data_IF_117915956776
#
_entry.id   IF_117915956776
#
_cell.length_a   1.000
_cell.length_b   1.000
_cell.length_c   1.000
_cell.angle_alpha   90.00
_cell.angle_beta   90.00
_cell.angle_gamma   90.00
#
_symmetry.space_group_name_H-M   'P 1'
#
loop_
_entity.id
_entity.type
_entity.pdbx_description
1 polymer ?
#
# COMPACT_ATOMS: atom_id res chain seq x y z
N UNK A 1 -56.71 -42.35 48.70
CA UNK A 1 -55.88 -42.37 48.06
C UNK A 1 -55.90 -42.12 46.96
N UNK A 2 -55.93 -40.72 46.01
CA UNK A 2 -56.30 -40.74 44.59
C UNK A 2 -54.64 -40.44 44.37
N UNK A 3 -54.19 -41.38 43.28
CA UNK A 3 -52.92 -41.01 42.47
C UNK A 3 -52.94 -40.57 41.25
N UNK A 4 -52.66 -39.27 41.57
CA UNK A 4 -52.50 -38.63 39.96
C UNK A 4 -51.15 -38.92 39.31
N UNK A 5 -52.15 -39.57 37.79
CA UNK A 5 -51.06 -40.18 36.77
C UNK A 5 -50.72 -38.77 35.50
N UNK A 6 -49.54 -38.08 35.80
CA UNK A 6 -48.78 -37.11 34.86
C UNK A 6 -48.56 -37.75 33.95
N UNK A 7 -49.05 -36.82 32.59
CA UNK A 7 -48.02 -37.70 31.24
C UNK A 7 -46.72 -37.31 31.11
N UNK A 8 -46.01 -38.49 30.34
CA UNK A 8 -44.49 -37.86 30.09
C UNK A 8 -44.74 -37.36 28.47
N UNK A 9 -44.97 -36.12 28.52
CA UNK A 9 -45.05 -35.41 26.79
C UNK A 9 -42.98 -36.03 26.53
N UNK A 10 -42.75 -37.05 25.68
CA UNK A 10 -41.39 -36.49 24.78
C UNK A 10 -41.35 -35.46 23.96
N UNK A 11 -40.52 -34.49 24.74
CA UNK A 11 -39.85 -33.38 23.78
C UNK A 11 -38.69 -34.03 23.46
N UNK A 12 -39.08 -34.41 22.08
CA UNK A 12 -38.16 -34.56 21.04
C UNK A 12 -37.32 -33.45 20.70
N UNK A 13 -36.44 -32.64 21.59
CA UNK A 13 -35.70 -31.76 20.50
C UNK A 13 -34.71 -32.56 19.52
N UNK A 14 -34.86 -32.18 18.12
CA UNK A 14 -33.80 -31.91 17.16
C UNK A 14 -33.29 -30.99 17.34
N UNK A 15 -31.79 -31.47 17.94
CA UNK A 15 -30.49 -31.05 17.58
C UNK A 15 -30.09 -30.47 16.18
N UNK A 16 -30.73 -29.54 15.58
CA UNK A 16 -30.12 -29.08 14.24
C UNK A 16 -28.29 -29.20 14.75
N UNK A 17 -28.18 -30.34 14.72
CA UNK A 17 -26.32 -30.07 14.60
C UNK A 17 -26.32 -29.39 13.12
N UNK A 18 -26.21 -28.27 12.91
CA UNK A 18 -25.81 -27.23 11.78
C UNK A 18 -23.92 -27.87 11.62
N UNK A 19 -23.87 -28.51 11.60
CA UNK A 19 -22.14 -28.76 10.52
C UNK A 19 -21.60 -27.58 10.03
N UNK A 20 -21.41 -26.95 10.58
CA UNK A 20 -20.62 -25.94 10.10
C UNK A 20 -19.15 -26.37 9.81
N UNK A 21 -18.81 -26.76 8.73
CA UNK A 21 -17.33 -27.28 8.33
C UNK A 21 -16.53 -26.78 9.15
N UNK A 22 -15.68 -27.19 10.02
CA UNK A 22 -14.63 -26.82 10.53
C UNK A 22 -13.96 -26.80 9.32
N UNK A 23 -13.61 -25.51 8.89
CA UNK A 23 -12.51 -25.40 8.14
C UNK A 23 -11.55 -24.65 8.84
N UNK A 24 -10.60 -25.77 8.45
CA UNK A 24 -9.09 -25.83 9.44
C UNK A 24 -8.75 -24.82 9.52
N UNK A 25 -8.14 -24.40 10.57
CA UNK A 25 -7.42 -23.21 10.78
C UNK A 25 -6.30 -23.09 9.80
N UNK A 26 -5.74 -21.79 8.79
CA UNK A 26 -5.01 -21.84 8.21
C UNK A 26 -3.71 -22.00 8.64
N UNK A 27 -3.09 -22.87 7.76
CA UNK A 27 -1.28 -23.09 8.40
C UNK A 27 -0.67 -22.20 8.12
N UNK A 28 0.52 -22.40 8.72
CA UNK A 28 1.88 -20.97 8.44
C UNK A 28 2.68 -21.75 6.98
N UNK A 29 2.14 -20.82 5.89
CA UNK A 29 3.18 -21.08 4.55
C UNK A 29 4.14 -20.70 4.90
N UNK A 30 4.47 -19.54 5.27
CA UNK A 30 5.83 -18.88 5.38
C UNK A 30 6.18 -18.07 6.50
N UNK A 31 7.41 -16.90 6.68
CA UNK A 31 7.19 -15.90 7.44
C UNK A 31 8.76 -15.34 7.28
N UNK A 32 8.85 -13.91 6.82
CA UNK A 32 9.86 -13.20 6.78
C UNK A 32 10.09 -12.11 7.03
N UNK A 33 11.29 -11.75 7.22
CA UNK A 33 11.43 -10.47 8.29
C UNK A 33 11.86 -9.10 6.60
N UNK A 34 10.73 -7.94 6.94
CA UNK A 34 11.30 -6.96 6.28
C UNK A 34 12.14 -6.15 6.76
N UNK A 35 13.66 -5.47 6.18
CA UNK A 35 14.29 -4.63 6.27
C UNK A 35 14.33 -3.44 5.28
N UNK A 36 14.48 -2.51 6.61
CA UNK A 36 14.87 -0.95 5.41
C UNK A 36 15.89 -0.35 5.73
N UNK A 37 17.26 -0.57 5.34
CA UNK A 37 18.42 0.46 5.59
C UNK A 37 19.24 -0.84 6.43
N UNK A 38 19.11 -1.80 6.52
CA UNK A 38 19.42 -2.75 7.24
C UNK A 38 18.72 -2.88 8.88
N UNK A 39 17.57 -2.39 8.82
CA UNK A 39 16.88 -2.07 10.08
C UNK A 39 15.65 -2.90 10.00
N UNK A 40 15.38 -3.94 10.74
CA UNK A 40 13.87 -4.87 10.92
C UNK A 40 12.91 -3.74 10.89
N UNK A 41 11.79 -3.76 10.00
CA UNK A 41 10.69 -2.85 9.88
C UNK A 41 9.37 -3.71 10.75
N UNK A 42 9.11 -5.10 10.18
CA UNK A 42 8.45 -5.80 10.64
C UNK A 42 8.80 -7.61 10.21
N UNK A 43 7.74 -8.30 10.77
CA UNK A 43 7.90 -9.65 10.57
C UNK A 43 6.72 -9.87 10.32
N UNK A 44 6.83 -10.83 8.73
CA UNK A 44 5.51 -10.84 8.10
C UNK A 44 5.23 -12.35 8.30
N UNK A 45 4.00 -12.92 8.29
CA UNK A 45 3.39 -14.28 8.18
C UNK A 45 2.81 -14.33 7.17
N UNK A 46 2.60 -15.72 6.32
CA UNK A 46 1.76 -15.74 5.79
C UNK A 46 1.02 -17.31 5.99
N UNK A 47 -0.41 -17.55 6.16
CA UNK A 47 -1.17 -18.55 6.32
C UNK A 47 -2.26 -18.95 5.48
N UNK A 48 -2.07 -20.17 4.90
CA UNK A 48 -2.91 -20.44 3.67
C UNK A 48 -3.65 -21.88 4.15
N UNK A 49 -4.50 -22.13 3.98
CA UNK A 49 -5.36 -23.21 4.27
C UNK A 49 -4.44 -24.67 3.36
N UNK A 50 -3.66 -24.44 2.51
CA UNK A 50 -3.11 -25.17 1.41
C UNK A 50 -1.58 -24.28 1.59
N UNK A 51 -1.03 -25.36 2.26
CA UNK A 51 0.90 -24.94 1.91
C UNK A 51 1.34 -25.12 0.31
N UNK A 52 1.60 -24.38 0.10
CA UNK A 52 2.12 -24.11 -1.77
C UNK A 52 3.81 -23.17 -1.43
N UNK A 53 4.68 -23.43 -2.25
CA UNK A 53 5.91 -23.01 -2.74
C UNK A 53 5.74 -22.17 -4.25
N UNK A 54 4.15 -21.98 -4.75
CA UNK A 54 4.23 -21.25 -5.84
C UNK A 54 3.25 -20.26 -5.39
N UNK A 55 4.23 -19.44 -5.98
CA UNK A 55 3.37 -17.66 -5.73
C UNK A 55 1.62 -17.85 -6.70
N UNK A 56 1.67 -18.53 -7.31
CA UNK A 56 0.80 -18.32 -8.67
C UNK A 56 -0.70 -18.94 -7.79
N UNK A 57 -0.34 -20.27 -7.04
CA UNK A 57 -1.30 -20.80 -6.36
C UNK A 57 -1.94 -19.87 -5.00
N UNK A 58 -1.10 -19.80 -4.70
CA UNK A 58 -1.29 -18.87 -3.32
C UNK A 58 -2.04 -17.48 -3.91
N UNK A 59 -1.95 -16.78 -4.77
CA UNK A 59 -2.21 -15.53 -5.34
C UNK A 59 -4.05 -15.84 -6.04
N UNK A 60 -3.87 -17.27 -6.87
CA UNK A 60 -5.05 -17.81 -7.29
C UNK A 60 -6.07 -18.46 -5.95
N UNK A 61 -5.81 -18.61 -4.93
CA UNK A 61 -6.20 -18.76 -3.73
C UNK A 61 -7.95 -18.61 -3.57
N UNK A 62 -8.85 -19.33 -3.34
CA UNK A 62 -10.41 -18.80 -2.85
C UNK A 62 -10.78 -19.76 -1.48
N UNK A 63 -10.11 -19.68 -0.82
CA UNK A 63 -9.89 -20.77 1.14
C UNK A 63 -9.82 -19.52 1.46
N UNK A 64 -9.65 -19.70 2.59
CA UNK A 64 -9.43 -18.54 4.15
C UNK A 64 -7.16 -18.54 4.10
N UNK A 65 -7.30 -17.40 4.34
CA UNK A 65 -6.05 -17.11 3.92
C UNK A 65 -5.88 -16.03 5.33
N UNK A 66 -4.43 -15.89 5.38
CA UNK A 66 -4.28 -14.56 6.47
C UNK A 66 -3.02 -14.43 6.51
N UNK A 67 -2.72 -13.19 6.01
CA UNK A 67 -1.29 -12.00 6.30
C UNK A 67 -1.06 -11.08 7.61
N UNK A 68 -0.17 -11.48 8.28
CA UNK A 68 -0.06 -11.22 9.76
C UNK A 68 1.30 -10.44 9.49
N UNK A 69 1.76 -9.31 10.38
CA UNK A 69 2.93 -7.98 10.18
C UNK A 69 2.74 -8.10 11.94
N UNK A 70 3.98 -8.36 12.59
CA UNK A 70 4.08 -8.16 14.04
C UNK A 70 5.78 -6.81 13.79
N UNK A 71 5.28 -5.83 13.73
CA UNK A 71 6.39 -4.04 13.72
C UNK A 71 7.12 -4.68 14.99
N UNK A 72 8.66 -4.31 14.23
CA UNK A 72 9.83 -4.43 14.96
C UNK A 72 10.54 -3.25 14.46
N UNK A 73 10.09 -2.39 14.14
CA UNK A 73 10.61 -0.78 14.06
C UNK A 73 10.35 -0.34 15.45
N UNK A 74 11.84 -0.05 15.88
CA UNK A 74 12.01 0.62 17.38
C UNK A 74 11.10 2.46 17.22
N UNK A 75 10.95 2.42 16.15
CA UNK A 75 10.55 3.98 16.17
C UNK A 75 8.33 3.81 15.64
N UNK A 76 7.95 2.59 15.38
CA UNK A 76 7.24 2.27 14.72
C UNK A 76 7.18 2.46 12.87
N UNK A 77 6.02 2.39 12.59
CA UNK A 77 6.02 3.04 11.49
C UNK A 77 4.36 3.97 11.30
N UNK A 78 4.82 5.16 10.81
CA UNK A 78 3.58 6.49 10.42
C UNK A 78 2.87 5.57 9.57
N UNK A 79 1.35 6.19 10.01
CA UNK A 79 -0.23 5.23 9.31
C UNK A 79 0.11 6.10 7.75
N UNK A 80 0.56 7.03 7.21
CA UNK A 80 0.93 7.45 6.24
C UNK A 80 2.25 6.57 4.86
N UNK A 81 3.15 6.22 6.16
CA UNK A 81 3.99 5.21 5.27
C UNK A 81 3.83 3.93 5.01
N UNK A 82 2.96 3.44 5.99
CA UNK A 82 2.12 2.19 6.02
C UNK A 82 1.05 1.78 5.12
N UNK A 83 0.43 2.94 4.83
CA UNK A 83 -0.50 2.89 3.85
C UNK A 83 -0.20 3.38 2.22
N UNK A 84 0.81 4.24 2.36
CA UNK A 84 1.76 4.23 0.98
C UNK A 84 2.33 3.25 0.68
N UNK A 85 3.03 1.87 1.27
CA UNK A 85 3.83 1.13 0.95
C UNK A 85 2.53 -0.18 0.65
N UNK A 86 1.46 -0.47 0.77
CA UNK A 86 0.25 -1.16 0.27
C UNK A 86 0.42 -0.61 -0.98
N UNK A 87 -0.25 0.85 -1.39
CA UNK A 87 -0.88 1.44 -2.71
C UNK A 87 0.29 1.29 -3.58
N UNK A 88 1.77 1.71 -3.54
CA UNK A 88 2.58 0.95 -4.18
C UNK A 88 2.53 -0.01 -4.79
N UNK A 89 2.80 -0.68 -3.93
CA UNK A 89 3.15 -2.43 -4.15
C UNK A 89 1.47 -2.94 -4.95
N UNK A 90 0.75 -2.43 -4.65
CA UNK A 90 -0.73 -2.31 -5.43
C UNK A 90 -0.68 -2.38 -6.80
N UNK A 91 -0.20 -1.14 -7.43
CA UNK A 91 0.27 -0.38 -8.34
C UNK A 91 1.38 -0.52 -8.95
N UNK A 92 2.22 -1.45 -8.63
CA UNK A 92 3.32 -1.97 -9.75
C UNK A 92 2.70 -3.42 -9.47
N UNK A 93 2.29 -4.10 -8.92
CA UNK A 93 1.78 -6.01 -9.56
C UNK A 93 0.45 -5.63 -9.91
N UNK A 94 -0.40 -5.51 -9.78
CA UNK A 94 -1.80 -5.42 -10.98
C UNK A 94 -1.49 -3.98 -11.95
N UNK A 95 -2.38 -4.83 -13.22
CA UNK A 95 -2.60 -4.36 -14.31
C UNK A 95 -4.51 -4.10 -14.49
N UNK A 96 -3.94 -3.72 -16.03
CA UNK A 96 -5.28 -2.92 -16.05
C UNK A 96 -6.48 -2.37 -15.18
N UNK A 97 -7.51 -2.48 -15.26
CA UNK A 97 -8.98 -1.89 -14.75
C UNK A 97 -8.74 -2.30 -13.08
N UNK A 98 -8.39 -3.33 -12.69
CA UNK A 98 -8.64 -3.87 -11.75
C UNK A 98 -7.83 -3.43 -10.45
N UNK A 99 -7.17 -2.02 -10.40
CA UNK A 99 -7.04 -1.13 -9.12
C UNK A 99 -8.05 -0.39 -9.33
N UNK A 100 -8.35 0.19 -10.78
CA UNK A 100 -9.37 1.25 -10.86
C UNK A 100 -11.09 0.65 -9.92
N UNK A 101 -11.31 -0.47 -10.41
CA UNK A 101 -12.40 -1.15 -9.52
C UNK A 101 -12.40 -1.53 -8.28
N UNK A 102 -11.11 -1.10 -7.49
CA UNK A 102 -10.81 -1.14 -6.22
C UNK A 102 -10.56 0.23 -5.83
N UNK A 103 -10.30 1.20 -6.44
CA UNK A 103 -10.17 2.43 -5.85
C UNK A 103 -10.97 2.91 -4.30
N UNK A 104 -12.06 2.63 -3.89
CA UNK A 104 -12.53 2.91 -3.18
C UNK A 104 -12.32 2.14 -1.62
N UNK A 105 -12.10 0.79 -1.69
CA UNK A 105 -11.36 -0.37 -1.21
C UNK A 105 -9.92 0.23 -1.02
N UNK A 106 -9.62 0.65 -1.33
CA UNK A 106 -8.26 0.88 -1.06
C UNK A 106 -8.13 2.36 -0.23
N UNK A 107 -9.03 3.20 -0.41
CA UNK A 107 -9.58 4.35 0.36
C UNK A 107 -9.92 4.05 1.92
N UNK A 108 -11.06 2.94 1.55
CA UNK A 108 -11.34 2.52 3.29
C UNK A 108 -10.26 1.55 3.87
N UNK A 109 -9.46 0.93 3.17
CA UNK A 109 -8.26 0.22 3.87
C UNK A 109 -7.29 1.40 4.52
N UNK A 110 -7.26 2.51 3.97
CA UNK A 110 -6.05 3.01 4.17
C UNK A 110 -6.35 4.51 5.69
N UNK A 111 -8.17 4.45 5.69
CA UNK A 111 -8.57 5.39 6.28
C UNK A 111 -8.84 4.42 7.78
N UNK A 112 -8.65 2.90 7.90
CA UNK A 112 -8.58 2.29 9.12
C UNK A 112 -7.43 2.65 9.83
N UNK A 113 -5.98 3.22 9.74
CA UNK A 113 -4.98 3.64 10.09
C UNK A 113 -5.21 4.96 10.78
N UNK A 114 -5.49 5.05 11.62
CA UNK A 114 -5.60 6.44 11.76
C UNK A 114 -4.45 7.04 12.46
N UNK A 115 -3.12 6.31 13.39
CA UNK A 115 -2.34 6.42 14.06
C UNK A 115 -1.05 5.59 13.31
N UNK A 116 0.55 5.99 14.16
CA UNK A 116 1.23 5.10 13.72
C UNK A 116 1.26 3.78 14.96
N UNK A 117 2.15 2.91 13.59
CA UNK A 117 1.85 1.55 14.31
C UNK A 117 3.18 1.50 15.06
N UNK A 118 3.22 1.21 16.56
CA UNK A 118 4.21 0.84 17.47
C UNK A 118 4.83 -0.38 17.12
N UNK A 119 5.81 -0.71 18.14
CA UNK A 119 6.62 -1.64 17.52
C UNK A 119 5.81 -2.38 19.21
N UNK A 120 5.94 -3.68 18.44
CA UNK A 120 4.82 -5.09 19.01
C UNK A 120 3.65 -4.43 18.59
N UNK A 121 3.14 -3.91 18.03
CA UNK A 121 1.84 -3.68 16.78
C UNK A 121 1.82 -5.38 16.21
N UNK A 122 0.76 -5.69 16.05
CA UNK A 122 0.23 -6.90 15.50
C UNK A 122 -1.09 -6.76 14.52
N UNK A 123 -0.57 -6.50 13.42
CA UNK A 123 -1.67 -6.25 12.13
C UNK A 123 -1.82 -7.53 11.28
N UNK A 124 -3.36 -7.74 11.14
CA UNK A 124 -3.91 -9.09 10.26
C UNK A 124 -4.94 -8.54 9.74
N UNK A 125 -4.32 -9.24 7.92
CA UNK A 125 -5.32 -9.24 6.79
C UNK A 125 -6.38 -10.28 6.90
N UNK A 126 -7.21 -10.75 7.27
CA UNK A 126 -7.91 -11.98 7.35
C UNK A 126 -8.98 -12.27 6.14
N UNK A 127 -8.67 -13.05 5.05
CA UNK A 127 -9.55 -13.50 3.84
C UNK A 127 -10.73 -14.68 4.28
N UNK A 128 -11.88 -14.13 4.50
CA UNK A 128 -12.86 -14.75 4.81
C UNK A 128 -13.90 -15.56 3.52
N UNK A 129 -13.72 -16.15 2.65
CA UNK A 129 -14.53 -16.15 1.20
C UNK A 129 -16.01 -16.02 1.35
N UNK A 130 -16.44 -15.12 0.85
CA UNK A 130 -17.99 -14.84 0.77
C UNK A 130 -18.03 -13.13 1.59
N UNK A 131 -17.54 -12.92 2.59
CA UNK A 131 -17.19 -12.26 3.30
C UNK A 131 -16.39 -10.93 3.23
N UNK A 132 -15.22 -11.11 2.18
CA UNK A 132 -14.45 -10.52 2.15
C UNK A 132 -13.38 -9.87 3.53
N UNK A 133 -12.48 -9.44 3.51
CA UNK A 133 -10.90 -9.45 4.20
C UNK A 133 -11.12 -8.51 4.97
N UNK A 134 -11.17 -8.88 6.19
CA UNK A 134 -11.37 -8.38 7.83
C UNK A 134 -10.03 -7.85 8.02
N UNK A 135 -9.73 -6.36 8.75
CA UNK A 135 -8.25 -5.65 8.87
C UNK A 135 -8.45 -5.73 10.63
N UNK A 136 -7.54 -6.36 10.92
CA UNK A 136 -7.34 -6.57 12.58
C UNK A 136 -5.92 -5.40 12.65
N UNK A 137 -6.09 -4.96 13.59
CA UNK A 137 -4.84 -4.38 14.73
C UNK A 137 -4.69 -4.92 16.17
N UNK A 138 -4.04 -5.33 17.08
CA UNK A 138 -3.71 -6.14 17.93
C UNK A 138 -5.06 -7.05 18.57
N UNK A 139 -5.70 -7.07 17.72
CA UNK A 139 -6.80 -8.14 17.98
C UNK A 139 -7.72 -7.76 17.72
N UNK A 140 -8.25 -6.04 17.49
CA UNK A 140 -9.27 -4.79 17.58
C UNK A 140 -9.61 -4.87 15.84
N UNK A 141 -10.86 -5.86 15.63
CA UNK A 141 -11.17 -5.55 14.07
C UNK A 141 -11.52 -3.71 13.89
N UNK A 142 -10.67 -3.30 12.84
CA UNK A 142 -10.79 -1.96 12.48
C UNK A 142 -11.94 -2.16 11.41
N UNK A 143 -11.87 -2.78 10.31
CA UNK A 143 -12.99 -2.76 9.75
C UNK A 143 -12.88 -4.65 8.65
N UNK A 144 -14.09 -4.06 7.43
CA UNK A 144 -13.98 -5.05 6.55
C UNK A 144 -14.40 -4.89 5.28
N UNK A 145 -13.13 -4.90 4.28
CA UNK A 145 -13.55 -4.61 2.60
C UNK A 145 -14.57 -5.75 2.33
N UNK A 146 -15.74 -5.82 2.13
CA UNK A 146 -16.39 -6.67 1.48
C UNK A 146 -16.55 -7.11 0.14
N UNK A 147 -14.80 -7.30 -0.05
CA UNK A 147 -14.24 -8.14 -1.59
C UNK A 147 -13.39 -8.56 -1.49
N UNK A 148 -13.38 -9.76 -1.49
CA UNK A 148 -12.67 -11.19 -1.34
C UNK A 148 -11.66 -10.90 -2.58
N UNK A 149 -11.96 -10.57 -3.70
CA UNK A 149 -10.14 -9.98 -4.45
C UNK A 149 -9.52 -8.77 -3.98
N UNK A 150 -9.83 -8.46 -2.93
CA UNK A 150 -8.73 -7.09 -2.31
C UNK A 150 -7.52 -7.91 -1.36
N UNK A 151 -8.14 -8.84 -1.39
CA UNK A 151 -7.11 -9.81 -0.44
C UNK A 151 -5.31 -10.30 -1.18
N UNK A 152 -5.97 -10.75 -2.76
CA UNK A 152 -5.37 -10.90 -3.57
C UNK A 152 -4.34 -9.57 -4.17
N UNK A 153 -4.86 -8.35 -3.85
CA UNK A 153 -4.10 -7.42 -4.50
C UNK A 153 -3.32 -7.00 -3.23
N UNK A 154 -3.53 -7.12 -1.82
CA UNK A 154 -2.54 -6.93 -0.62
C UNK A 154 -1.42 -7.95 -0.91
N UNK A 155 -1.85 -9.79 -1.14
CA UNK A 155 -0.99 -10.42 -1.39
C UNK A 155 -0.27 -10.35 -2.61
N UNK A 156 -0.55 -9.71 -3.32
CA UNK A 156 0.44 -9.21 -4.59
C UNK A 156 1.64 -8.69 -4.05
N UNK A 157 1.57 -7.64 -3.02
CA UNK A 157 2.52 -6.57 -2.45
C UNK A 157 3.73 -7.80 -2.06
N UNK A 158 3.11 -8.70 -1.71
CA UNK A 158 4.98 -9.79 -1.29
C UNK A 158 4.93 -11.00 -2.18
N UNK A 159 4.22 -11.43 -2.99
CA UNK A 159 4.35 -12.42 -3.63
C UNK A 159 4.20 -12.39 -4.91
N UNK A 160 3.84 -10.68 -5.56
CA UNK A 160 3.63 -10.72 -7.23
C UNK A 160 5.16 -10.55 -7.35
N UNK A 161 5.33 -9.65 -8.86
CA UNK A 161 6.05 -9.82 -9.85
C UNK A 161 7.66 -8.99 -9.09
N UNK A 162 6.73 -7.73 -8.16
CA UNK A 162 7.65 -7.06 -7.40
C UNK A 162 7.33 -7.08 -6.15
N UNK A 163 8.15 -7.61 -5.20
CA UNK A 163 7.69 -8.19 -3.98
C UNK A 163 8.54 -6.59 -3.15
N UNK A 164 8.06 -6.93 -1.76
CA UNK A 164 8.52 -6.12 -0.84
C UNK A 164 10.65 -6.52 -0.96
N UNK A 165 10.85 -7.68 -1.05
CA UNK A 165 12.23 -8.21 -2.04
C UNK A 165 11.88 -9.45 -2.07
N UNK A 166 12.99 -9.84 -3.03
CA UNK A 166 12.98 -11.19 -3.48
C UNK A 166 13.24 -12.30 -2.45
N UNK A 167 14.29 -11.99 -1.49
CA UNK A 167 14.59 -12.88 0.06
C UNK A 167 13.36 -12.71 0.59
N UNK A 168 12.32 -11.90 1.25
CA UNK A 168 11.32 -11.75 1.76
C UNK A 168 10.23 -12.59 1.11
N UNK A 169 9.71 -12.61 -0.54
CA UNK A 169 9.12 -13.20 -1.02
C UNK A 169 9.35 -14.77 -1.19
N UNK A 170 11.03 -15.07 -1.39
CA UNK A 170 11.95 -16.59 -0.76
C UNK A 170 11.34 -17.68 0.32
N UNK A 171 11.32 -16.12 1.41
CA UNK A 171 10.93 -16.91 2.74
C UNK A 171 9.30 -17.15 3.22
N UNK A 172 8.39 -16.53 2.43
CA UNK A 172 6.92 -17.07 2.27
C UNK A 172 6.52 -17.74 1.90
N UNK A 173 7.50 -18.04 0.36
CA UNK A 173 7.20 -19.63 -0.28
C UNK A 173 7.71 -21.02 0.05
N UNK A 174 7.44 -21.02 1.21
CA UNK A 174 8.73 -22.04 1.89
C UNK A 174 7.51 -23.20 2.54
N UNK A 175 6.11 -23.04 2.43
CA UNK A 175 5.42 -24.36 2.65
C UNK A 175 5.40 -25.23 3.77
N UNK A 176 5.92 -24.09 4.63
CA UNK A 176 5.60 -24.53 6.30
C UNK A 176 7.06 -24.94 6.97
N UNK A 177 8.15 -24.70 5.93
CA UNK A 177 9.57 -24.96 6.68
C UNK A 177 10.48 -23.57 7.09
N UNK A 178 9.56 -23.44 8.41
CA UNK A 178 9.85 -21.97 9.09
C UNK A 178 10.66 -22.00 9.72
N UNK A 179 11.88 -21.51 10.07
CA UNK A 179 12.79 -21.66 10.66
C UNK A 179 12.36 -21.48 12.33
N UNK A 180 12.82 -22.67 13.56
CA UNK A 180 12.55 -22.69 14.99
C UNK A 180 12.59 -21.08 15.35
N UNK A 181 13.70 -20.32 15.05
CA UNK A 181 14.34 -19.09 15.83
C UNK A 181 13.40 -18.08 15.01
N UNK A 182 13.05 -17.98 14.09
CA UNK A 182 11.86 -17.06 13.39
C UNK A 182 10.43 -16.92 14.12
N UNK A 183 9.92 -18.04 14.28
CA UNK A 183 8.59 -18.86 14.47
C UNK A 183 8.73 -18.50 16.44
N UNK A 184 10.03 -18.58 17.10
CA UNK A 184 10.26 -18.13 18.69
C UNK A 184 10.08 -16.70 18.34
N UNK A 185 11.07 -15.92 17.79
CA UNK A 185 10.81 -14.45 17.71
C UNK A 185 9.84 -13.78 17.54
N UNK A 186 8.85 -14.42 16.46
CA UNK A 186 7.52 -14.01 16.31
C UNK A 186 6.56 -13.71 17.23
N UNK A 187 6.72 -14.80 18.01
CA UNK A 187 5.96 -15.55 19.10
C UNK A 187 6.12 -14.03 20.20
N UNK A 188 7.36 -14.05 20.36
CA UNK A 188 7.26 -13.65 21.69
C UNK A 188 7.37 -12.06 21.18
N UNK A 189 6.97 -11.49 20.52
CA UNK A 189 6.04 -10.50 20.07
C UNK A 189 4.85 -9.81 20.47
N UNK A 190 4.34 -9.08 21.03
CA UNK A 190 2.83 -9.33 21.52
C UNK A 190 2.89 -7.45 22.07
N UNK A 191 1.57 -6.69 21.91
CA UNK A 191 1.41 -5.76 22.07
C UNK A 191 0.99 -5.52 23.81
N UNK A 192 0.73 -4.34 24.29
CA UNK A 192 0.54 -4.14 25.74
C UNK A 192 -1.06 -3.72 25.51
N UNK A 193 -1.17 -4.44 26.66
CA UNK A 193 -3.06 -4.06 27.36
C UNK A 193 -3.24 -3.09 27.08
N UNK A 194 -2.41 -1.56 27.47
CA UNK A 194 -2.92 -0.16 26.77
C UNK A 194 -2.42 -0.03 25.66
N UNK A 195 -1.94 -0.67 24.83
CA UNK A 195 -1.76 -0.44 23.36
C UNK A 195 -3.07 -0.90 22.53
N UNK A 196 -3.35 -2.03 23.41
CA UNK A 196 -4.75 -2.63 23.01
C UNK A 196 -6.07 -1.90 23.26
N UNK A 197 -5.84 -1.30 24.19
CA UNK A 197 -6.87 0.18 24.64
C UNK A 197 -7.01 1.06 23.59
N UNK A 198 -5.44 1.85 23.29
CA UNK A 198 -5.32 2.93 22.63
C UNK A 198 -5.86 2.38 20.72
N UNK A 199 -5.78 1.51 20.77
CA UNK A 199 -6.06 0.99 18.99
C UNK A 199 -8.23 0.84 19.16
N UNK A 200 -8.39 -0.10 20.38
CA UNK A 200 -10.02 0.14 19.80
C UNK A 200 -10.56 1.69 19.89
N UNK A 201 -9.74 2.58 20.25
CA UNK A 201 -10.22 4.01 20.24
C UNK A 201 -10.51 4.66 18.48
N UNK A 202 -9.21 4.02 17.98
CA UNK A 202 -9.66 4.03 16.38
C UNK A 202 -10.89 4.00 15.33
N UNK A 203 -11.52 3.05 15.90
CA UNK A 203 -12.86 2.89 15.28
C UNK A 203 -13.78 3.52 15.60
N UNK A 204 -13.71 3.88 17.23
CA UNK A 204 -14.73 4.37 17.92
C UNK A 204 -15.48 5.93 16.97
N UNK A 205 -16.89 5.90 16.76
CA UNK A 205 -17.70 7.42 16.32
C UNK A 205 -17.19 8.48 17.03
N UNK A 206 -16.22 9.63 16.39
CA UNK A 206 -16.27 10.56 16.41
C UNK A 206 -17.16 11.37 17.88
N UNK A 207 -17.03 11.53 19.47
CA UNK A 207 -17.82 11.79 20.48
C UNK A 207 -18.85 12.88 19.36
N UNK A 208 -20.32 12.49 19.13
CA UNK A 208 -21.03 13.89 18.47
C UNK A 208 -21.01 15.09 19.43
N UNK A 209 -20.45 16.28 19.19
CA UNK A 209 -20.30 17.40 19.48
C UNK A 209 -21.16 17.38 20.76
N UNK A 210 -21.41 17.99 22.59
CA UNK A 210 -22.21 18.29 22.99
C UNK A 210 -23.36 19.16 22.52
N UNK A 211 -24.30 19.09 22.34
CA UNK A 211 -25.04 20.05 22.23
C UNK A 211 -24.82 21.14 23.21
N UNK A 212 -24.38 22.74 22.32
CA UNK A 212 -24.17 23.79 22.73
C UNK A 212 -25.45 23.67 23.64
N UNK A 213 -25.26 24.45 24.69
CA UNK A 213 -26.47 24.83 25.79
C UNK A 213 -27.29 25.91 24.87
N UNK A 214 -28.30 25.29 25.09
CA UNK A 214 -29.22 26.36 24.34
C UNK A 214 -29.51 28.02 24.94
N UNK A 215 -28.91 28.73 23.73
CA UNK A 215 -29.03 30.19 24.45
C UNK A 215 -30.21 30.67 25.68
N UNK A 216 -30.32 30.78 27.01
CA UNK A 216 -30.50 31.51 27.72
C UNK A 216 -31.93 32.49 27.43
N UNK A 217 -33.17 32.52 27.95
CA UNK A 217 -34.12 33.37 26.62
C UNK A 217 -34.11 34.82 27.53
N UNK A 218 -33.27 35.51 26.60
CA UNK A 218 -33.44 37.13 26.57
C UNK A 218 -34.88 37.54 27.12
N UNK A 219 -34.36 38.41 28.25
CA UNK A 219 -36.00 38.73 29.22
C UNK A 219 -36.69 40.03 27.86
N UNK A 220 -38.06 39.48 28.07
CA UNK A 220 -39.09 39.81 26.45
C UNK A 220 -38.99 41.34 27.15
N UNK A 221 -38.77 42.68 26.58
CA UNK A 221 -39.12 43.70 26.49
C UNK A 221 -40.14 43.73 25.76
N UNK A 222 -41.65 44.46 26.89
CA UNK A 222 -42.68 44.30 26.79
C UNK A 222 -42.73 45.53 25.46
N UNK A 223 -42.79 45.83 24.63
CA UNK A 223 -43.17 46.39 23.16
C UNK A 223 -44.61 46.56 22.91
N UNK A 224 -45.48 47.87 23.14
CA UNK A 224 -46.59 48.16 23.05
C UNK A 224 -46.71 48.30 21.17
N UNK A 225 -47.74 47.88 21.12
CA UNK A 225 -48.94 47.22 19.33
C UNK A 225 -49.25 48.57 19.35
N UNK A 226 -49.07 48.87 17.70
CA UNK A 226 -49.70 49.64 17.49
C UNK A 226 -50.15 49.61 15.98
N UNK A 227 -51.03 49.60 15.08
CA UNK A 227 -51.97 48.67 14.03
C UNK A 227 -51.56 49.22 12.72
N UNK A 228 -51.55 48.45 12.08
CA UNK A 228 -51.17 48.03 10.21
C UNK A 228 -52.14 48.24 9.95
N UNK A 229 -51.36 48.31 8.68
CA UNK A 229 -52.20 48.82 7.12
C UNK A 229 -51.63 48.05 6.22
N UNK A 230 -52.60 46.68 5.59
CA UNK A 230 -52.08 46.00 4.71
C UNK A 230 -52.21 47.05 3.26
N UNK A 231 -51.39 46.42 2.40
CA UNK A 231 -52.04 46.28 0.94
C UNK A 231 -51.41 45.28 -0.01
N UNK A 232 -52.16 44.25 -0.44
CA UNK A 232 -51.83 43.21 -1.11
C UNK A 232 -51.47 43.31 -2.56
N UNK A 233 -50.95 42.46 -3.11
CA UNK A 233 -50.70 41.93 -4.70
C UNK A 233 -49.49 42.64 -5.19
N UNK A 234 -48.62 41.73 -5.67
CA UNK A 234 -48.34 40.98 -6.95
C UNK A 234 -47.35 40.04 -7.41
N UNK A 235 -48.02 38.79 -7.27
CA UNK A 235 -47.66 37.65 -8.93
C UNK A 235 -46.34 37.56 -9.46
N UNK A 236 -45.95 36.68 -9.39
CA UNK A 236 -45.03 36.07 -10.55
C UNK A 236 -43.68 37.05 -11.62
N UNK A 237 -42.55 35.78 -11.40
CA UNK A 237 -41.87 35.55 -12.56
C UNK A 237 -40.76 34.48 -12.47
N UNK A 238 -40.94 33.48 -12.94
CA UNK A 238 -39.81 32.04 -12.81
C UNK A 238 -38.86 32.62 -13.91
N UNK A 239 -37.71 33.03 -14.93
CA UNK A 239 -37.21 32.61 -15.47
C UNK A 239 -36.72 30.99 -15.67
N UNK A 240 -36.88 31.14 -17.15
CA UNK A 240 -36.91 29.47 -17.95
C UNK A 240 -35.17 29.69 -18.63
N UNK A 241 -34.59 28.67 -18.21
CA UNK A 241 -33.51 28.80 -18.92
C UNK A 241 -33.42 27.34 -19.74
N UNK A 242 -32.81 28.13 -21.08
CA UNK A 242 -33.27 27.89 -22.23
C UNK A 242 -31.47 26.82 -22.30
N UNK A 243 -31.39 25.12 -22.63
CA UNK A 243 -30.19 24.76 -22.72
C UNK A 243 -29.77 24.58 -24.29
N UNK A 244 -28.67 25.63 -25.28
CA UNK A 244 -28.45 25.24 -26.34
C UNK A 244 -27.76 23.73 -26.72
N UNK A 245 -27.76 23.14 -27.74
CA UNK A 245 -27.59 21.86 -28.51
C UNK A 245 -26.24 21.47 -28.93
N UNK A 246 -25.98 20.46 -28.36
CA UNK A 246 -24.75 20.02 -28.93
C UNK A 246 -23.91 19.97 -30.35
N UNK A 247 -23.31 19.92 -30.74
CA UNK A 247 -22.78 19.56 -32.38
C UNK A 247 -21.99 18.27 -32.30
N UNK A 248 -22.67 17.17 -32.76
CA UNK A 248 -21.72 15.98 -33.41
C UNK A 248 -20.93 16.41 -34.36
N UNK A 249 -19.40 15.93 -34.08
CA UNK A 249 -18.82 15.57 -35.55
C UNK A 249 -18.19 14.34 -35.50
N UNK A 250 -18.40 13.71 -36.04
CA UNK A 250 -17.93 12.33 -36.51
C UNK A 250 -16.26 12.38 -37.31
N UNK A 251 -15.98 10.73 -37.39
CA UNK A 251 -14.64 10.69 -37.47
C UNK A 251 -13.67 11.04 -39.22
N UNK A 252 -12.42 11.24 -38.51
CA UNK A 252 -11.94 11.33 -40.11
C UNK A 252 -10.79 9.97 -39.70
N UNK A 253 -10.60 9.38 -40.75
CA UNK A 253 -9.81 8.17 -41.28
C UNK A 253 -8.14 8.72 -41.66
N UNK A 254 -7.63 7.91 -40.91
CA UNK A 254 -6.06 7.24 -41.73
C UNK A 254 -5.23 7.97 -42.68
N UNK A 255 -3.75 8.07 -42.54
CA UNK A 255 -2.52 7.45 -43.19
C UNK A 255 -1.80 6.88 -42.98
N UNK A 256 -1.37 5.77 -43.41
CA UNK A 256 0.04 5.49 -43.47
C UNK A 256 1.23 6.18 -43.69
N UNK A 257 2.49 6.09 -43.55
CA UNK A 257 3.52 6.01 -44.19
C UNK A 257 4.91 5.44 -43.76
N UNK A 258 5.18 4.35 -44.15
CA UNK A 258 6.52 3.72 -44.43
C UNK A 258 7.74 4.60 -44.39
N UNK A 259 8.93 3.99 -44.07
CA UNK A 259 10.14 3.86 -44.32
C UNK A 259 11.45 4.55 -43.58
N UNK A 260 12.23 3.98 -43.20
CA UNK A 260 13.30 2.85 -43.81
C UNK A 260 14.28 3.62 -43.09
N UNK A 261 15.30 2.78 -42.75
CA UNK A 261 16.29 2.15 -42.21
C UNK A 261 17.74 3.25 -42.89
N UNK A 262 18.43 3.31 -41.71
CA UNK A 262 20.19 3.36 -42.33
C UNK A 262 20.52 3.02 -41.23
N UNK A 263 21.54 2.22 -41.67
CA UNK A 263 22.68 1.49 -40.63
C UNK A 263 24.56 2.50 -41.13
N UNK A 264 24.91 2.91 -40.52
CA UNK A 264 26.37 3.17 -40.81
C UNK A 264 27.49 3.04 -39.35
N UNK A 265 27.92 1.94 -40.23
CA UNK A 265 29.11 1.27 -39.79
C UNK A 265 30.59 2.37 -39.41
N UNK A 266 31.49 1.61 -38.68
CA UNK A 266 32.61 1.88 -38.53
C UNK A 266 33.45 3.17 -37.72
N UNK A 267 34.25 3.02 -37.12
CA UNK A 267 35.31 1.93 -36.86
C UNK A 267 36.68 3.09 -35.68
N UNK A 268 37.22 1.71 -35.12
CA UNK A 268 38.76 1.42 -33.98
C UNK A 268 39.12 2.90 -34.49
N UNK A 269 39.80 3.26 -33.21
CA UNK A 269 41.07 3.12 -32.77
C UNK A 269 41.57 3.29 -31.43
N UNK A 270 42.57 2.33 -31.26
CA UNK A 270 42.97 1.96 -29.82
C UNK A 270 43.90 2.76 -29.59
N UNK A 271 44.63 3.33 -28.87
CA UNK A 271 45.32 3.58 -27.98
C UNK A 271 45.79 2.93 -26.18
N UNK A 272 46.44 2.79 -25.98
CA UNK A 272 46.92 2.22 -24.61
C UNK A 272 47.77 3.48 -23.74
N UNK A 273 47.80 3.56 -22.60
CA UNK A 273 49.17 3.68 -21.92
C UNK A 273 48.83 4.06 -20.20
N UNK A 274 48.44 3.23 -19.43
CA UNK A 274 49.50 3.58 -18.30
C UNK A 274 49.80 4.31 -17.63
N UNK A 275 49.48 4.70 -16.15
CA UNK A 275 50.30 4.74 -15.00
C UNK A 275 49.80 4.84 -14.11
N UNK A 276 50.17 3.77 -13.28
CA UNK A 276 49.98 3.61 -11.57
C UNK A 276 49.82 4.75 -10.35
N UNK A 277 48.77 4.97 -9.80
CA UNK A 277 49.66 5.78 -8.26
C UNK A 277 48.17 5.56 -7.23
N UNK A 278 48.77 4.59 -6.62
CA UNK A 278 48.43 4.73 -4.92
C UNK A 278 47.13 4.94 -4.56
N UNK A 279 46.37 4.07 -3.85
CA UNK A 279 45.32 4.22 -3.10
C UNK A 279 45.66 5.33 -2.25
N UNK A 280 44.43 5.98 -1.09
CA UNK A 280 44.03 6.13 -0.26
C UNK A 280 42.55 5.77 -0.18
N UNK A 281 42.32 4.78 0.67
CA UNK A 281 41.42 4.60 1.42
C UNK A 281 40.57 5.44 2.08
N UNK A 282 39.75 6.21 1.59
CA UNK A 282 38.93 6.92 2.65
C UNK A 282 37.78 6.17 2.77
N UNK A 283 36.94 5.59 3.76
CA UNK A 283 35.72 5.19 3.69
C UNK A 283 34.90 6.16 3.84
N UNK A 284 33.63 5.93 2.83
CA UNK A 284 32.63 6.54 2.69
C UNK A 284 32.10 7.12 4.24
N UNK A 285 31.47 8.58 4.44
CA UNK A 285 31.23 8.81 5.12
C UNK A 285 29.96 8.59 5.54
N UNK A 286 29.48 7.65 6.76
CA UNK A 286 27.78 7.69 7.22
C UNK A 286 27.22 8.97 6.38
N UNK A 287 25.78 8.96 5.72
CA UNK A 287 24.94 9.82 5.54
C UNK A 287 24.91 10.60 6.56
N UNK A 288 24.99 12.31 6.75
CA UNK A 288 24.23 12.75 7.47
C UNK A 288 22.56 12.62 7.67
N UNK A 289 21.97 12.45 8.61
CA UNK A 289 20.57 12.53 8.59
C UNK A 289 20.51 13.44 9.03
N UNK A 290 19.55 13.85 7.61
CA UNK A 290 18.97 15.59 8.15
C UNK A 290 17.70 15.15 8.84
N UNK A 291 17.63 15.70 9.87
CA UNK A 291 16.23 15.10 10.11
C UNK A 291 15.14 15.63 9.45
N UNK A 292 14.31 14.11 9.38
CA UNK A 292 12.94 14.54 8.94
C UNK A 292 12.31 14.95 9.77
N UNK A 293 11.27 15.94 9.46
CA UNK A 293 10.37 16.72 9.54
C UNK A 293 9.18 15.98 10.27
N UNK A 294 9.43 15.11 11.54
CA UNK A 294 8.55 14.52 11.93
C UNK A 294 7.42 15.00 12.09
N UNK A 295 7.24 16.44 12.06
CA UNK A 295 5.54 17.06 11.65
C UNK A 295 4.60 16.50 10.66
N UNK A 296 5.28 16.57 9.57
CA UNK A 296 4.78 15.93 8.15
C UNK A 296 4.28 14.53 8.56
N UNK A 297 5.22 14.05 9.13
CA UNK A 297 4.53 11.90 9.22
C UNK A 297 3.19 11.68 9.42
N UNK A 298 2.89 12.60 10.75
CA UNK A 298 1.81 11.90 11.40
C UNK A 298 0.21 12.94 10.99
N UNK A 299 0.62 13.09 9.90
CA UNK A 299 -0.60 14.47 9.17
C UNK A 299 -1.36 12.57 8.15
N UNK A 300 -2.70 12.23 8.77
CA UNK A 300 -2.98 11.60 7.93
C UNK A 300 -4.01 12.06 6.81
N UNK A 301 -3.16 11.94 5.69
CA UNK A 301 -3.54 12.76 4.30
C UNK A 301 -5.11 11.48 4.02
N UNK A 302 -5.92 12.79 3.84
CA UNK A 302 -7.42 12.01 2.94
C UNK A 302 -7.23 11.39 1.88
N UNK A 303 -6.98 10.07 1.96
CA UNK A 303 -6.91 9.55 0.67
C UNK A 303 -8.32 9.65 -0.40
N UNK A 304 -8.23 10.20 -1.35
CA UNK A 304 -9.53 10.33 -2.18
C UNK A 304 -9.83 8.92 -3.38
N UNK A 305 -10.19 8.17 -3.80
CA UNK A 305 -10.05 7.46 -4.87
C UNK A 305 -9.16 8.36 -6.24
N UNK A 306 -9.85 9.21 -6.53
CA UNK A 306 -9.05 9.79 -7.72
C UNK A 306 -7.25 10.08 -7.25
N UNK A 307 -7.32 10.63 -5.70
CA UNK A 307 -5.63 10.62 -5.27
C UNK A 307 -5.19 9.23 -5.36
N UNK A 308 -5.22 8.34 -5.32
CA UNK A 308 -4.76 7.13 -5.23
C UNK A 308 -4.48 6.85 -6.91
N UNK A 309 -5.80 6.81 -7.54
CA UNK A 309 -5.26 6.91 -9.05
C UNK A 309 -4.18 7.66 -9.91
N UNK A 310 -4.63 8.86 -9.31
CA UNK A 310 -3.04 9.47 -9.59
C UNK A 310 -2.08 9.30 -9.27
N UNK A 311 -1.93 8.69 -7.92
CA UNK A 311 -0.83 8.46 -7.24
C UNK A 311 0.33 6.71 -7.60
N UNK A 312 -0.96 6.29 -8.12
CA UNK A 312 -0.87 4.85 -9.19
C UNK A 312 -0.39 5.28 -10.55
N UNK A 313 -0.93 5.62 -11.47
CA UNK A 313 -0.42 6.47 -12.59
C UNK A 313 0.42 7.40 -12.84
N UNK A 314 0.46 8.18 -11.77
CA UNK A 314 2.65 8.85 -11.30
C UNK A 314 3.76 7.94 -10.85
N UNK A 315 3.41 7.12 -10.10
CA UNK A 315 4.37 5.82 -9.49
C UNK A 315 4.96 5.51 -10.80
N UNK A 316 3.87 5.03 -11.38
CA UNK A 316 3.98 4.03 -12.69
C UNK A 316 4.77 4.65 -13.82
N UNK A 317 4.73 6.38 -14.04
CA UNK A 317 5.29 6.97 -14.81
C UNK A 317 6.82 6.85 -14.42
N UNK A 318 7.28 7.07 -13.08
CA UNK A 318 8.41 6.97 -12.23
C UNK A 318 9.27 5.82 -12.66
N UNK A 319 8.93 4.84 -12.04
CA UNK A 319 9.54 3.18 -12.42
C UNK A 319 9.66 3.31 -13.75
N UNK A 320 8.63 3.32 -15.03
CA UNK A 320 8.87 3.10 -16.24
C UNK A 320 9.92 4.76 -16.80
N UNK A 321 10.21 5.62 -16.03
CA UNK A 321 11.00 6.60 -16.77
C UNK A 321 12.67 6.17 -16.07
N UNK A 322 12.85 5.46 -14.79
CA UNK A 322 14.01 4.79 -14.44
C UNK A 322 14.49 3.95 -14.81
N UNK A 323 13.43 2.59 -15.31
CA UNK A 323 13.74 1.55 -16.10
C UNK A 323 14.04 1.83 -17.43
N UNK A 324 13.84 3.00 -18.04
CA UNK A 324 14.16 3.38 -19.47
C UNK A 324 15.55 3.98 -19.37
N UNK A 325 15.93 4.11 -18.35
CA UNK A 325 17.70 4.39 -18.42
C UNK A 325 18.61 3.18 -17.47
N UNK A 326 17.89 2.39 -17.09
CA UNK A 326 18.61 1.11 -16.71
C UNK A 326 19.19 0.21 -18.25
N UNK A 327 20.69 0.26 -17.80
CA UNK A 327 21.53 -0.48 -18.68
C UNK A 327 22.20 -1.58 -17.76
N UNK A 328 22.13 -2.86 -18.40
CA UNK A 328 22.86 -3.98 -17.69
C UNK A 328 24.65 -3.89 -18.06
N UNK A 329 25.17 -3.95 -17.22
CA UNK A 329 26.91 -3.90 -16.86
C UNK A 329 27.37 -5.59 -17.30
N UNK A 330 27.95 -4.70 -18.65
CA UNK A 330 28.44 -6.25 -19.44
C UNK A 330 29.43 -6.84 -18.51
N UNK A 331 29.88 -6.38 -17.72
CA UNK A 331 30.70 -7.27 -16.73
C UNK A 331 29.88 -8.23 -15.87
N UNK A 332 28.73 -7.22 -15.29
CA UNK A 332 27.60 -8.33 -14.51
C UNK A 332 27.08 -9.16 -15.15
N UNK A 333 27.13 -9.02 -16.41
CA UNK A 333 26.01 -9.98 -17.40
C UNK A 333 27.35 -10.79 -17.13
N UNK A 334 28.28 -11.01 -17.42
CA UNK A 334 29.44 -11.76 -17.97
C UNK A 334 29.33 -12.69 -16.74
N UNK A 335 29.59 -12.00 -15.64
CA UNK A 335 29.74 -13.22 -14.36
C UNK A 335 28.11 -13.52 -13.64
N UNK A 336 27.47 -13.85 -14.25
CA UNK A 336 25.83 -13.80 -14.28
C UNK A 336 25.11 -13.27 -12.78
N UNK A 337 25.66 -12.05 -12.64
CA UNK A 337 25.42 -10.98 -11.44
C UNK A 337 23.60 -11.07 -11.73
N UNK A 338 22.72 -11.29 -10.96
CA UNK A 338 21.57 -10.84 -10.89
C UNK A 338 21.21 -10.40 -9.29
N UNK A 339 20.19 -9.86 -9.24
CA UNK A 339 19.69 -9.34 -8.01
C UNK A 339 18.74 -8.53 -8.17
N UNK A 340 17.72 -8.11 -6.74
CA UNK A 340 16.47 -7.00 -7.18
C UNK A 340 17.38 -5.70 -5.70
N UNK A 341 17.04 -4.41 -6.23
CA UNK A 341 17.33 -3.34 -5.70
C UNK A 341 16.49 -2.38 -5.42
N UNK A 342 16.22 -1.89 -4.06
CA UNK A 342 15.11 -0.85 -3.96
C UNK A 342 15.73 0.48 -3.59
N UNK A 343 15.11 1.02 -4.31
CA UNK A 343 15.72 2.53 -3.82
C UNK A 343 14.77 4.00 -3.28
N UNK A 344 14.79 4.45 -2.24
CA UNK A 344 13.74 5.00 -1.97
C UNK A 344 14.31 6.66 -2.41
N UNK A 345 13.58 7.59 -2.95
CA UNK A 345 13.46 8.72 -3.58
C UNK A 345 12.90 9.24 -2.84
N UNK A 346 12.75 11.07 -2.99
CA UNK A 346 12.58 11.83 -2.40
C UNK A 346 12.17 13.20 -3.74
N UNK A 347 11.45 13.47 -4.12
CA UNK A 347 11.01 14.54 -5.08
C UNK A 347 10.15 15.80 -4.35
N UNK A 348 10.58 17.13 -4.98
CA UNK A 348 9.94 17.91 -4.77
C UNK A 348 8.52 18.07 -5.76
N UNK A 349 7.65 18.89 -5.56
CA UNK A 349 6.30 19.08 -6.81
C UNK A 349 6.62 19.67 -8.45
N UNK A 350 7.89 19.96 -8.23
CA UNK A 350 8.60 20.21 -9.97
C UNK A 350 8.95 18.80 -10.51
N UNK A 351 9.20 17.68 -9.70
CA UNK A 351 9.54 16.43 -9.90
C UNK A 351 11.72 16.58 -10.09
N UNK A 352 11.73 17.56 -9.39
CA UNK A 352 13.34 17.64 -9.04
C UNK A 352 13.77 16.35 -7.79
N UNK A 353 14.95 15.78 -7.98
CA UNK A 353 15.47 14.38 -6.86
C UNK A 353 16.05 15.40 -6.17
N UNK A 354 15.25 15.25 -4.96
CA UNK A 354 16.21 15.76 -3.62
C UNK A 354 16.73 14.84 -2.78
N UNK A 355 16.51 13.26 -2.76
CA UNK A 355 17.45 12.40 -2.27
C UNK A 355 16.95 11.12 -3.45
N UNK A 356 18.02 10.59 -2.70
CA UNK A 356 17.99 8.86 -3.65
C UNK A 356 18.79 7.90 -2.27
N UNK A 357 18.31 7.19 -2.13
CA UNK A 357 19.10 6.47 -0.97
C UNK A 357 18.87 4.73 -1.07
N UNK A 358 19.31 3.99 -1.25
CA UNK A 358 19.46 2.26 -1.74
C UNK A 358 18.68 1.97 -0.08
N UNK A 359 17.88 1.45 -0.23
CA UNK A 359 16.99 0.76 1.51
C UNK A 359 16.77 -0.60 0.67
N UNK A 360 17.10 -1.34 0.05
CA UNK A 360 17.50 -2.75 -0.44
C UNK A 360 18.59 -3.12 -1.42
N UNK A 361 20.12 -3.48 -1.51
CA UNK A 361 21.05 -3.49 -2.39
C UNK A 361 21.33 -5.17 -2.29
N UNK A 362 21.94 -5.31 -3.56
CA UNK A 362 22.49 -6.71 -3.54
C UNK A 362 23.78 -6.90 -3.34
N UNK A 363 24.61 -8.11 -3.31
CA UNK A 363 25.53 -8.73 -2.63
C UNK A 363 26.79 -7.96 -4.01
N UNK A 364 26.55 -7.21 -5.32
CA UNK A 364 27.39 -6.62 -6.15
C UNK A 364 26.80 -5.28 -6.62
N UNK A 365 28.12 -4.52 -6.08
CA UNK A 365 28.40 -2.93 -5.81
C UNK A 365 27.64 -2.56 -7.65
N UNK A 366 28.59 -3.07 -8.78
CA UNK A 366 28.12 -3.16 -9.92
C UNK A 366 26.37 -2.63 -10.67
N UNK A 367 25.68 -3.57 -9.66
CA UNK A 367 24.31 -3.95 -10.04
C UNK A 367 24.10 -2.11 -9.13
N UNK A 368 24.38 -1.86 -7.70
CA UNK A 368 23.71 -1.21 -6.95
C UNK A 368 24.03 0.11 -7.48
N UNK A 369 25.75 0.68 -7.86
CA UNK A 369 25.86 1.76 -8.98
C UNK A 369 25.34 1.40 -9.77
N UNK A 370 24.68 0.90 -10.68
CA UNK A 370 24.41 1.34 -11.95
C UNK A 370 22.74 1.69 -11.63
N UNK A 371 21.82 1.05 -10.61
CA UNK A 371 20.43 1.44 -10.17
C UNK A 371 20.34 3.15 -9.76
N UNK A 372 21.48 3.14 -9.08
CA UNK A 372 21.58 4.42 -8.48
C UNK A 372 21.75 5.47 -9.82
N UNK A 373 22.58 4.93 -10.58
CA UNK A 373 23.19 6.17 -11.72
C UNK A 373 21.86 6.43 -12.87
N UNK A 374 20.79 5.12 -12.83
CA UNK A 374 19.85 5.03 -13.99
C UNK A 374 18.72 5.97 -12.79
N UNK A 375 18.65 6.65 -11.47
CA UNK A 375 17.97 6.80 -11.02
C UNK A 375 18.46 8.81 -10.95
N UNK A 376 19.51 8.84 -10.67
CA UNK A 376 19.99 10.41 -11.25
C UNK A 376 19.45 10.53 -12.49
N UNK A 377 19.94 9.41 -13.15
CA UNK A 377 20.05 10.09 -15.05
C UNK A 377 18.55 9.85 -15.38
N UNK A 378 17.42 9.50 -14.94
CA UNK A 378 15.96 9.80 -15.10
C UNK A 378 15.44 11.39 -14.70
N UNK A 379 16.37 11.86 -14.05
CA UNK A 379 16.16 13.66 -13.72
C UNK A 379 16.04 14.27 -14.93
N UNK A 380 15.02 15.16 -15.04
CA UNK A 380 13.96 15.97 -14.37
C UNK A 380 12.54 14.62 -14.20
N UNK A 381 12.38 13.94 -13.47
CA UNK A 381 11.09 13.28 -12.86
C UNK A 381 9.91 14.21 -13.85
N UNK A 382 9.00 13.37 -14.14
CA UNK A 382 7.55 14.24 -14.20
C UNK A 382 7.09 15.30 -13.05
N UNK A 383 6.44 16.75 -13.09
CA UNK A 383 5.50 17.02 -12.38
C UNK A 383 4.69 16.33 -11.23
N UNK A 384 4.76 16.47 -10.36
CA UNK A 384 4.06 15.66 -9.45
C UNK A 384 2.53 16.55 -9.53
N UNK A 385 1.04 15.48 -9.31
CA UNK A 385 0.27 15.98 -10.14
C UNK A 385 -0.81 17.09 -8.80
N UNK A 386 -1.62 17.77 -9.52
CA UNK A 386 -1.96 18.38 -8.07
C UNK A 386 -3.17 17.66 -6.92
N UNK A 387 -3.33 16.27 -7.20
CA UNK A 387 -4.11 15.52 -6.26
C UNK A 387 -3.56 14.97 -5.46
N UNK A 388 -1.91 15.01 -5.77
CA UNK A 388 -1.29 14.11 -4.55
C UNK A 388 -0.63 15.22 -3.88
N UNK A 389 -1.33 15.25 -2.30
CA UNK A 389 -0.69 16.50 -1.39
C UNK A 389 0.43 16.56 -0.88
N UNK A 390 0.97 17.30 -0.63
CA UNK A 390 2.55 17.89 -0.43
C UNK A 390 3.72 18.21 -0.99
N UNK A 391 4.62 18.73 -0.60
CA UNK A 391 5.26 19.59 -0.94
C UNK A 391 6.52 18.46 -1.40
N UNK A 392 6.94 17.93 -0.62
CA UNK A 392 7.81 16.52 -0.46
C UNK A 392 7.36 15.16 -0.56
N UNK A 393 7.72 14.67 -1.74
CA UNK A 393 7.02 12.80 -2.21
C UNK A 393 8.20 12.29 -2.10
N UNK A 394 7.91 10.90 -1.59
CA UNK A 394 8.45 9.89 -1.20
C UNK A 394 8.18 8.96 -2.08
N UNK A 395 9.04 7.84 -3.18
CA UNK A 395 8.81 6.80 -3.49
C UNK A 395 9.86 5.38 -3.33
N UNK A 396 9.20 4.48 -3.44
CA UNK A 396 10.29 3.54 -3.67
C UNK A 396 10.28 3.00 -4.88
N UNK A 397 11.25 3.20 -5.63
CA UNK A 397 11.55 2.44 -6.73
C UNK A 397 12.22 1.13 -7.20
N UNK A 398 11.70 -0.07 -7.45
CA UNK A 398 12.37 -1.46 -7.15
C UNK A 398 13.26 -1.48 -9.21
N UNK A 399 13.94 -2.19 -8.66
CA UNK A 399 15.05 -2.34 -9.96
C UNK A 399 15.42 -3.78 -9.85
N UNK A 400 14.98 -4.37 -11.02
CA UNK A 400 15.19 -5.94 -10.82
C UNK A 400 16.23 -6.51 -11.77
N UNK A 401 17.50 -6.88 -12.13
CA UNK A 401 18.21 -6.89 -13.07
C UNK A 401 18.42 -9.21 -12.98
N UNK A 402 17.70 -9.43 -13.64
CA UNK A 402 17.75 -10.90 -14.49
C UNK A 402 18.31 -11.03 -15.86
N UNK A 403 19.50 -12.11 -15.92
CA UNK A 403 19.76 -12.65 -17.00
C UNK A 403 18.43 -13.35 -17.78
N UNK A 404 18.08 -12.93 -18.92
CA UNK A 404 16.82 -14.46 -19.79
C UNK A 404 18.01 -15.27 -20.45
N UNK A 405 17.78 -16.56 -19.53
CA UNK A 405 17.92 -17.59 -20.57
C UNK A 405 17.96 -17.97 -21.71
N UNK A 406 18.60 -17.77 -23.19
CA UNK A 406 18.29 -18.10 -23.75
C UNK A 406 18.32 -19.52 -24.57
#
# INVERSE_FOLDING_TARGET
MRTLRVPVYWILALLFFSANGALGAPLLNGMAVHQELSRDQFIGALYSETLSSDASELLAADHPMRMELKITAERGIAARKFSRMWIEGMAINIRGSALTEQADNMVAFTQMFQERLLENDHVVFALNPGEGVAISVNSITLGTIPDDNFFGLLLSTWLGRVPLSSTYREQLLVAGDVSASLTGRYASISPTPERIDQVALWGAPEPEPEPEPAPEPEPKEEVAVAPVVVPATAVANKPKIEIPPTPSATPSTASEASSEATRVESSIAAVASSSSSVASSTAPAAPKEEPVDESDEDFVPTFTAESILANQRYFSNLVRKVQGEISYPRRAMQRGYEGSIRIAISINRQGELLNATLIEQTEHDMLNDEAMGAVESAEPFPEVPELITGQRHEFTIPITFTLQQQ
#
